data_IF_486430312622
#
_entry.id   IF_486430312622
#
_cell.length_a   1.000
_cell.length_b   1.000
_cell.length_c   1.000
_cell.angle_alpha   90.00
_cell.angle_beta   90.00
_cell.angle_gamma   90.00
#
_symmetry.space_group_name_H-M   'P 1'
#
loop_
_entity.id
_entity.type
_entity.pdbx_description
1 polymer ?
#
# COMPACT_ATOMS: atom_id res chain seq x y z
N UNK A 1 21.38 -0.11 -19.26
CA UNK A 1 20.17 0.67 -19.50
C UNK A 1 19.10 0.30 -18.33
N UNK A 2 18.83 1.20 -17.11
CA UNK A 2 18.07 0.69 -16.07
C UNK A 2 16.77 1.20 -17.06
N UNK A 3 16.09 0.19 -16.89
CA UNK A 3 14.51 0.30 -17.02
C UNK A 3 13.59 1.09 -15.99
N UNK A 4 13.43 2.33 -16.44
CA UNK A 4 12.34 2.56 -14.86
C UNK A 4 10.77 1.94 -15.31
N UNK A 5 10.62 1.25 -14.79
CA UNK A 5 9.28 0.71 -14.71
C UNK A 5 8.18 1.74 -14.12
N UNK A 6 7.09 2.12 -14.82
CA UNK A 6 6.21 3.01 -13.93
C UNK A 6 5.93 2.71 -13.07
N UNK A 7 6.29 3.64 -11.96
CA UNK A 7 5.35 3.49 -10.57
C UNK A 7 4.04 3.29 -10.72
N UNK A 8 3.07 2.08 -9.97
CA UNK A 8 1.79 2.07 -9.75
C UNK A 8 1.61 2.02 -8.83
N UNK A 9 0.44 2.86 -8.98
CA UNK A 9 -0.03 3.47 -7.44
C UNK A 9 -1.49 2.71 -7.39
N UNK A 10 -1.84 2.12 -6.32
CA UNK A 10 -3.02 1.76 -5.35
C UNK A 10 -4.05 2.41 -4.53
N UNK A 11 -5.32 2.56 -5.07
CA UNK A 11 -5.96 3.22 -4.06
C UNK A 11 -6.38 2.47 -2.87
N UNK A 12 -7.22 2.81 -1.53
CA UNK A 12 -7.70 2.30 -0.89
C UNK A 12 -8.85 1.00 -0.88
N UNK A 13 -9.05 1.27 -2.13
CA UNK A 13 -10.01 0.32 -2.90
C UNK A 13 -9.46 -1.07 -3.21
N UNK A 14 -8.37 -0.85 -4.23
CA UNK A 14 -8.03 -1.50 -4.78
C UNK A 14 -6.88 -2.70 -4.06
N UNK A 15 -6.46 -1.80 -2.61
CA UNK A 15 -5.36 -2.93 -1.04
C UNK A 15 -6.85 -3.36 -0.79
N UNK A 16 -7.54 -2.58 -0.37
CA UNK A 16 -8.90 -3.47 0.40
C UNK A 16 -9.49 -4.84 -0.88
N UNK A 17 -9.60 -4.93 -1.84
CA UNK A 17 -9.58 -6.03 -2.54
C UNK A 17 -8.62 -6.67 -2.93
N UNK A 18 -7.10 -6.36 -2.82
CA UNK A 18 -6.42 -7.31 -2.99
C UNK A 18 -6.08 -7.97 -1.45
N UNK A 19 -6.79 -7.52 -0.53
CA UNK A 19 -6.60 -8.32 0.72
C UNK A 19 -8.26 -9.05 1.25
N UNK A 20 -9.16 -8.73 0.24
CA UNK A 20 -10.38 -9.10 0.97
C UNK A 20 -10.93 -8.72 1.57
N UNK A 21 -10.65 -7.22 2.13
CA UNK A 21 -11.03 -6.46 3.61
C UNK A 21 -11.93 -5.33 3.35
N UNK A 22 -12.53 -4.41 3.89
CA UNK A 22 -12.93 -3.05 3.82
C UNK A 22 -12.03 -2.57 3.21
N UNK A 23 -12.35 -1.33 2.17
CA UNK A 23 -11.36 -0.49 1.45
C UNK A 23 -10.96 0.85 3.01
N UNK A 24 -11.41 0.82 3.90
CA UNK A 24 -11.36 1.70 4.78
C UNK A 24 -10.29 0.77 6.00
N UNK A 25 -10.48 -0.38 5.87
CA UNK A 25 -8.78 -1.19 7.08
C UNK A 25 -7.38 -0.79 6.63
N UNK A 26 -7.40 -0.76 5.12
CA UNK A 26 -5.96 -0.05 5.02
C UNK A 26 -5.38 1.08 5.22
N UNK A 27 -6.60 1.62 5.60
CA UNK A 27 -6.57 3.51 6.27
C UNK A 27 -6.37 2.97 8.09
N UNK A 28 -7.03 2.28 8.52
CA UNK A 28 -6.81 2.25 10.17
C UNK A 28 -5.58 1.18 10.03
N UNK A 29 -4.89 0.32 9.43
CA UNK A 29 -3.68 -0.16 9.34
C UNK A 29 -2.26 1.06 9.83
N UNK A 30 -2.02 1.93 9.25
CA UNK A 30 -1.53 3.38 9.29
C UNK A 30 -1.68 3.62 10.94
N UNK A 31 -2.66 3.72 11.72
CA UNK A 31 -2.74 3.69 13.02
C UNK A 31 -2.41 2.57 13.97
N UNK A 32 -2.23 1.00 13.71
CA UNK A 32 -2.07 -0.08 14.21
C UNK A 32 -1.03 -0.72 14.14
N UNK A 33 -0.47 -0.48 12.69
CA UNK A 33 1.10 -1.31 12.06
C UNK A 33 1.37 -0.02 11.65
N UNK A 34 2.78 0.34 12.33
CA UNK A 34 3.71 1.85 11.97
C UNK A 34 4.73 1.01 10.89
N UNK A 35 4.68 -0.32 10.40
CA UNK A 35 5.13 -0.69 9.58
C UNK A 35 4.65 -0.60 8.09
N UNK A 36 3.40 -0.89 8.18
CA UNK A 36 2.44 -0.69 6.69
C UNK A 36 3.05 0.35 5.99
N UNK A 37 2.73 0.53 4.87
CA UNK A 37 3.06 1.79 4.01
C UNK A 37 2.55 2.93 3.96
N UNK A 38 3.22 4.03 4.24
CA UNK A 38 2.75 5.01 4.06
C UNK A 38 2.01 5.68 2.53
N UNK A 39 0.77 6.33 2.68
CA UNK A 39 0.46 6.51 1.36
C UNK A 39 1.15 7.69 1.19
N UNK A 40 0.94 7.96 -0.52
CA UNK A 40 1.28 9.47 -0.89
C UNK A 40 0.14 10.22 -0.84
N UNK A 41 0.43 11.20 -1.35
CA UNK A 41 -0.71 12.43 -1.44
C UNK A 41 -0.48 13.24 -2.86
N UNK A 42 -1.24 12.50 -3.60
CA UNK A 42 -1.19 13.55 -5.32
C UNK A 42 -1.60 14.47 -4.79
N UNK A 43 -2.46 14.77 -4.84
CA UNK A 43 -3.71 16.15 -4.71
C UNK A 43 -4.68 15.70 -2.79
N UNK A 44 -5.39 17.04 -2.77
CA UNK A 44 -5.78 17.07 -1.44
C UNK A 44 -7.55 16.02 -2.02
N UNK A 45 -7.43 14.91 -1.12
CA UNK A 45 -8.38 14.10 -1.12
C UNK A 45 -7.52 12.58 -1.81
N UNK A 46 -6.97 12.68 -2.46
CA UNK A 46 -6.17 11.60 -3.43
C UNK A 46 -5.14 11.12 -2.88
N UNK A 47 -5.66 9.86 -1.50
CA UNK A 47 -4.35 9.34 -1.06
C UNK A 47 -4.19 8.14 -2.26
N UNK A 48 -3.10 7.65 -2.29
CA UNK A 48 -2.37 6.34 -2.85
C UNK A 48 -1.46 6.07 -2.28
N UNK A 49 -1.13 4.65 -2.41
CA UNK A 49 0.01 3.76 -2.24
C UNK A 49 1.42 3.60 -3.55
N UNK A 50 2.32 3.31 -3.27
CA UNK A 50 2.97 2.43 -4.64
C UNK A 50 2.68 0.93 -4.26
N UNK A 51 2.85 -0.15 -5.67
CA UNK A 51 2.47 -1.43 -5.44
C UNK A 51 3.39 -1.80 -4.68
N UNK A 52 4.80 -1.27 -5.30
CA UNK A 52 6.02 -1.51 -4.75
C UNK A 52 6.43 -1.78 -3.30
N UNK A 53 5.86 -0.68 -2.56
CA UNK A 53 5.77 -0.35 -1.29
C UNK A 53 5.19 -1.54 -0.57
N UNK A 54 3.84 -1.77 -0.96
CA UNK A 54 2.73 -2.93 -0.90
C UNK A 54 3.74 -4.65 -0.26
N UNK A 55 4.32 -4.41 -1.69
CA UNK A 55 4.53 -5.92 -1.95
C UNK A 55 6.08 -6.42 -1.26
N UNK A 56 6.78 -5.15 -0.81
CA UNK A 56 7.58 -5.19 0.10
C UNK A 56 7.55 -5.30 1.42
N UNK A 57 6.08 -4.26 1.82
CA UNK A 57 5.81 -4.86 3.53
C UNK A 57 5.18 -6.42 3.38
N UNK A 58 4.68 -6.68 2.49
CA UNK A 58 3.64 -8.60 2.31
C UNK A 58 5.17 -9.51 2.59
N UNK A 59 6.28 -9.02 1.53
CA UNK A 59 7.48 -10.05 1.66
C UNK A 59 7.73 -10.05 3.50
N UNK A 60 8.18 -8.73 3.99
CA UNK A 60 8.76 -8.35 5.51
C UNK A 60 7.85 -9.19 6.22
N UNK A 61 6.67 -9.51 5.65
CA UNK A 61 5.49 -9.66 7.35
C UNK A 61 5.78 -11.39 6.91
N UNK A 62 5.73 -12.04 5.41
CA UNK A 62 5.60 -13.79 5.31
C UNK A 62 7.04 -13.83 5.90
N UNK A 63 8.41 -13.13 6.05
CA UNK A 63 9.54 -13.74 6.30
C UNK A 63 9.10 -13.73 8.26
N UNK A 64 8.21 -13.33 8.86
CA UNK A 64 8.10 -12.86 10.42
C UNK A 64 7.32 -14.38 10.91
N UNK A 65 6.66 -15.10 9.59
CA UNK A 65 5.85 -16.39 9.75
C UNK A 65 6.63 -17.81 9.83
#
# INVERSE_FOLDING_TARGET
>A
MEVQMPATYLTDRQIGERYNVHHLTPRRWLKTDPTFPRPIRLTPGCTRWKLSDIEAWETAKANFA
#
